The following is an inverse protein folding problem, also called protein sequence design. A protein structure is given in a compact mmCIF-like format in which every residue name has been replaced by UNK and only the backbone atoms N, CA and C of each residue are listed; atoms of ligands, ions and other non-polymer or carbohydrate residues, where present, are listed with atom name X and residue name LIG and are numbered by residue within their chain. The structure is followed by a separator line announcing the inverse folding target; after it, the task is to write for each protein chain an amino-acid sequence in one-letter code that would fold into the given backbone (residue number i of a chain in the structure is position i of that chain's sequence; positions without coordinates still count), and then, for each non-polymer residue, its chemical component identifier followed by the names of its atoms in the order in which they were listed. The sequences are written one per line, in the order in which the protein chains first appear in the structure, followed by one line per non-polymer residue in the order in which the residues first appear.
data_IF_397930701394
#
_entry.id   IF_397930701394
#
_cell.length_a   1.000
_cell.length_b   1.000
_cell.length_c   1.000
_cell.angle_alpha   90.00
_cell.angle_beta   90.00
_cell.angle_gamma   90.00
#
_symmetry.space_group_name_H-M   'P 1'
#
loop_
_entity.id
_entity.type
_entity.pdbx_description
1 polymer ?
#
# COMPACT_ATOMS: atom_id res chain seq x y z
N UNK A 1 19.05 -10.01 -17.23
CA UNK A 1 18.31 -9.49 -16.15
C UNK A 1 17.90 -10.23 -15.07
N UNK A 2 19.12 -11.13 -14.29
CA UNK A 2 18.69 -12.02 -13.12
C UNK A 2 17.60 -11.92 -12.81
N UNK A 3 16.42 -12.49 -13.12
CA UNK A 3 15.50 -12.81 -12.21
C UNK A 3 15.69 -12.72 -10.25
N UNK A 4 15.23 -11.80 -9.65
CA UNK A 4 15.62 -11.56 -8.17
C UNK A 4 14.55 -12.77 -7.58
N UNK A 5 15.12 -14.36 -6.99
CA UNK A 5 14.66 -15.01 -6.70
C UNK A 5 14.65 -14.72 -4.89
N UNK A 6 13.57 -14.71 -4.27
CA UNK A 6 13.23 -14.85 -2.82
C UNK A 6 14.62 -15.68 -2.48
N UNK A 7 14.93 -17.14 -2.69
CA UNK A 7 15.47 -18.01 -2.27
C UNK A 7 17.04 -17.67 -2.09
N UNK A 8 17.61 -16.98 -2.48
CA UNK A 8 18.83 -16.63 -2.47
C UNK A 8 19.42 -15.40 -1.52
N UNK A 9 21.03 -15.82 -0.86
CA UNK A 9 21.60 -15.02 0.36
C UNK A 9 20.81 -13.53 -0.18
N UNK A 10 19.79 -13.03 1.03
CA UNK A 10 19.83 -11.28 0.48
C UNK A 10 20.86 -10.80 1.56
N UNK A 11 21.88 -10.62 0.60
CA UNK A 11 22.97 -9.34 1.18
C UNK A 11 21.95 -8.52 0.79
N UNK A 12 22.42 -6.78 2.01
CA UNK A 12 21.61 -5.81 2.10
C UNK A 12 21.19 -4.93 0.23
N UNK A 13 22.26 -5.06 -0.26
CA UNK A 13 21.93 -4.63 -1.98
C UNK A 13 20.60 -5.09 -2.83
N UNK A 14 20.57 -6.26 -2.62
CA UNK A 14 19.08 -7.15 -3.30
C UNK A 14 18.37 -6.75 -2.50
N UNK A 15 18.23 -6.87 -1.10
CA UNK A 15 17.23 -6.67 -0.63
C UNK A 15 16.80 -4.75 -0.51
N UNK A 16 17.56 -3.93 -0.71
CA UNK A 16 17.36 -2.79 -1.12
C UNK A 16 16.53 -2.26 -2.32
N UNK A 17 17.28 -3.38 -3.48
CA UNK A 17 16.58 -3.20 -4.96
C UNK A 17 15.33 -3.82 -5.15
N UNK A 18 14.72 -4.89 -4.00
CA UNK A 18 13.71 -5.00 -4.49
C UNK A 18 12.61 -4.16 -3.55
N UNK A 19 13.37 -4.06 -1.86
CA UNK A 19 12.07 -2.55 -1.29
C UNK A 19 12.40 -1.34 -2.51
N UNK A 20 13.16 -0.94 -2.71
CA UNK A 20 12.97 0.75 -3.60
C UNK A 20 11.95 1.09 -4.13
N UNK A 21 11.40 -0.42 -5.44
CA UNK A 21 9.80 0.11 -6.09
C UNK A 21 8.84 0.79 -4.47
N UNK A 22 8.90 -0.40 -3.27
CA UNK A 22 7.73 -0.32 -2.35
C UNK A 22 8.02 1.44 -2.03
N UNK A 23 9.08 1.60 -1.50
CA UNK A 23 9.74 2.93 -0.63
C UNK A 23 9.41 4.18 -1.46
N UNK A 24 9.72 3.97 -3.06
CA UNK A 24 9.34 4.89 -3.77
C UNK A 24 7.71 5.56 -4.21
N UNK A 25 7.53 4.06 -4.18
CA UNK A 25 5.27 4.24 -4.08
C UNK A 25 4.45 4.85 -2.35
N UNK A 26 5.16 4.44 -1.52
CA UNK A 26 5.06 5.35 -0.66
C UNK A 26 5.20 6.69 -0.02
N UNK A 27 6.34 7.39 -0.38
CA UNK A 27 6.77 8.54 -0.84
C UNK A 27 5.73 9.25 -2.08
N UNK A 28 5.40 8.50 -3.05
CA UNK A 28 4.40 9.36 -3.68
C UNK A 28 3.14 9.57 -3.53
N UNK A 29 2.83 8.57 -2.35
CA UNK A 29 1.69 8.07 -1.99
C UNK A 29 1.26 9.42 -0.74
N UNK A 30 2.21 9.75 -0.09
CA UNK A 30 2.44 10.54 0.96
C UNK A 30 2.37 11.92 0.15
N UNK A 31 2.93 12.34 -0.63
CA UNK A 31 3.31 13.45 -1.24
C UNK A 31 1.49 13.78 -1.69
N UNK A 32 0.99 12.90 -2.74
CA UNK A 32 -0.38 13.29 -3.08
C UNK A 32 -1.18 12.99 -1.77
N UNK A 33 -1.06 12.98 -0.38
CA UNK A 33 -2.07 13.07 0.53
C UNK A 33 -1.65 14.39 1.07
N UNK A 34 -0.50 14.67 1.03
CA UNK A 34 -0.33 16.14 1.49
C UNK A 34 -0.36 17.47 -0.08
N UNK A 35 -0.45 16.80 -0.76
CA UNK A 35 -1.11 17.68 -1.93
C UNK A 35 -2.48 17.82 -2.27
N UNK A 36 -3.41 16.64 -1.93
CA UNK A 36 -4.69 16.33 -1.14
C UNK A 36 -5.29 17.04 0.05
N UNK A 37 -4.67 17.28 0.71
CA UNK A 37 -4.78 17.85 2.04
C UNK A 37 -4.78 19.01 1.89
N UNK A 38 -3.53 19.79 1.11
CA UNK A 38 -3.42 21.32 1.17
C UNK A 38 -4.59 21.73 0.33
N UNK A 39 -4.75 21.65 -1.11
CA UNK A 39 -5.99 21.77 -2.19
C UNK A 39 -6.77 21.54 -1.34
N UNK A 40 -7.57 20.31 -0.81
CA UNK A 40 -8.81 20.02 -0.31
C UNK A 40 -9.22 21.30 0.52
N UNK A 41 -8.00 22.01 1.98
CA UNK A 41 -8.12 22.80 2.86
C UNK A 41 -8.05 24.27 2.29
N UNK A 42 -7.63 24.76 1.05
CA UNK A 42 -7.31 25.90 0.83
C UNK A 42 -8.30 26.43 -0.65
N UNK A 43 -8.28 25.41 -1.31
CA UNK A 43 -9.14 25.61 -2.43
C UNK A 43 -10.86 25.48 -2.28
N UNK A 44 -11.28 24.91 -1.55
CA UNK A 44 -12.73 24.25 -1.19
C UNK A 44 -13.63 25.13 -0.34
N UNK A 45 -13.09 25.56 0.54
CA UNK A 45 -13.44 26.74 1.51
C UNK A 45 -13.98 26.02 3.05
N UNK A 46 -14.35 26.46 4.22
CA UNK A 46 -14.55 25.70 5.60
C UNK A 46 -15.80 24.89 5.04
N UNK A 47 -16.60 24.82 4.23
CA UNK A 47 -17.58 23.72 3.77
C UNK A 47 -17.71 22.48 3.12
N UNK A 48 -16.53 22.93 2.19
CA UNK A 48 -16.29 21.58 1.27
C UNK A 48 -14.95 20.79 2.42
N UNK A 49 -14.53 21.03 3.22
CA UNK A 49 -13.35 20.47 4.35
C UNK A 49 -14.42 19.88 5.03
N UNK A 50 -15.48 20.39 5.65
CA UNK A 50 -16.39 19.74 6.84
C UNK A 50 -17.19 18.44 5.94
N UNK A 51 -17.53 18.61 4.27
CA UNK A 51 -18.32 17.79 3.42
C UNK A 51 -17.23 16.21 3.88
N UNK A 52 -15.93 16.69 3.44
CA UNK A 52 -15.21 15.52 3.19
C UNK A 52 -14.76 14.60 4.26
N UNK A 53 -14.20 15.31 5.56
CA UNK A 53 -14.70 15.00 6.75
C UNK A 53 -15.80 14.25 7.69
N UNK A 54 -16.81 14.65 6.49
CA UNK A 54 -18.44 13.63 6.64
C UNK A 54 -18.36 12.28 5.95
N UNK A 55 -17.18 12.10 4.50
CA UNK A 55 -17.55 11.13 3.61
C UNK A 55 -16.18 10.45 4.18
N UNK A 56 -14.83 11.17 4.63
CA UNK A 56 -14.04 9.79 4.93
C UNK A 56 -14.63 8.65 5.48
N UNK A 57 -14.99 8.85 6.54
CA UNK A 57 -15.06 7.95 7.35
C UNK A 57 -15.71 6.30 6.30
N UNK A 58 -16.47 6.86 5.76
CA UNK A 58 -17.47 6.31 4.36
C UNK A 58 -16.32 5.57 3.61
N UNK A 59 -15.12 6.42 3.03
CA UNK A 59 -14.13 5.96 2.21
C UNK A 59 -13.08 5.19 2.95
N UNK A 60 -13.19 5.12 4.33
CA UNK A 60 -12.44 4.80 5.11
C UNK A 60 -12.57 3.43 5.49
N UNK A 61 -14.00 2.91 5.63
CA UNK A 61 -14.73 1.33 5.75
C UNK A 61 -14.38 0.43 4.38
N UNK A 62 -14.84 1.05 3.10
CA UNK A 62 -14.79 0.50 1.75
C UNK A 62 -13.11 0.18 1.65
N UNK A 63 -12.27 1.16 1.99
CA UNK A 63 -10.50 1.38 1.79
C UNK A 63 -9.61 0.13 2.34
N UNK A 64 -10.76 -0.35 3.81
CA UNK A 64 -9.84 -1.16 5.08
C UNK A 64 -10.17 -2.43 4.87
N UNK A 65 -12.19 -2.87 4.07
CA UNK A 65 -12.29 -4.19 3.39
C UNK A 65 -11.26 -4.38 2.24
N UNK A 66 -10.94 -3.23 1.45
CA UNK A 66 -10.29 -3.47 0.28
C UNK A 66 -8.48 -3.81 0.51
N UNK A 67 -8.22 -3.09 1.42
CA UNK A 67 -6.94 -3.74 1.90
C UNK A 67 -6.76 -4.61 2.55
N UNK A 68 -7.71 -5.13 3.09
CA UNK A 68 -7.98 -6.26 4.44
C UNK A 68 -7.57 -7.47 3.34
N UNK A 69 -8.60 -7.54 2.08
CA UNK A 69 -8.54 -8.49 1.35
C UNK A 69 -7.30 -8.47 0.36
N UNK A 70 -6.79 -7.76 0.21
CA UNK A 70 -5.44 -7.46 -0.95
C UNK A 70 -4.26 -7.78 0.47
N UNK A 71 -4.13 -7.30 1.27
CA UNK A 71 -2.84 -7.32 1.72
C UNK A 71 -2.98 -8.62 2.36
N UNK A 72 -4.48 -9.04 3.36
CA UNK A 72 -4.04 -10.28 4.31
C UNK A 72 -4.50 -11.53 3.54
N UNK A 73 -4.93 -11.39 2.22
CA UNK A 73 -4.57 -12.21 1.32
C UNK A 73 -3.68 -12.46 0.86
N UNK A 74 -2.81 -11.65 -0.15
CA UNK A 74 -1.14 -11.92 0.04
C UNK A 74 -0.31 -11.87 0.84
N UNK A 75 -0.75 -12.39 2.45
CA UNK A 75 -0.31 -12.55 2.93
C UNK A 75 -0.48 -14.09 3.68
N UNK A 76 -1.77 -14.86 3.43
CA UNK A 76 -1.92 -15.48 3.38
C UNK A 76 -2.13 -16.89 2.26
N UNK A 77 -1.30 -16.34 0.96
CA UNK A 77 -0.73 -16.70 -0.06
C UNK A 77 0.71 -16.93 0.17
N UNK A 78 1.36 -16.48 0.76
CA UNK A 78 2.60 -15.86 0.50
C UNK A 78 3.29 -17.18 1.98
N UNK A 79 2.46 -17.24 2.86
CA UNK A 79 2.23 -18.34 4.05
C UNK A 79 2.50 -19.50 3.34
N UNK A 80 0.97 -19.93 2.35
CA UNK A 80 1.13 -21.08 1.77
C UNK A 80 1.83 -21.57 1.12
N UNK A 81 2.65 -20.93 0.39
CA UNK A 81 3.52 -21.11 -0.47
C UNK A 81 5.19 -20.79 0.03
N UNK A 82 5.22 -20.45 0.85
CA UNK A 82 6.30 -20.64 2.04
C UNK A 82 6.35 -22.03 2.65
N UNK A 83 5.05 -22.68 3.22
CA UNK A 83 4.70 -23.81 3.24
C UNK A 83 5.22 -25.16 2.58
N UNK A 84 5.12 -25.11 0.88
CA UNK A 84 5.36 -25.58 -0.21
C UNK A 84 3.88 -25.77 -0.86
N UNK A 85 2.76 -25.66 0.47
CA UNK A 85 1.29 -25.89 -0.57
C UNK A 85 0.96 -25.06 -1.81
N UNK A 86 1.76 -25.02 -2.64
CA UNK A 86 1.36 -24.22 -4.32
C UNK A 86 0.06 -24.21 -4.55
N UNK A 87 -0.71 -25.41 -4.41
CA UNK A 87 -2.36 -25.74 -4.92
C UNK A 87 -3.16 -25.37 -3.80
N UNK A 88 -2.70 -24.86 -2.79
CA UNK A 88 -3.55 -24.20 -1.89
C UNK A 88 -3.23 -22.57 -1.41
N UNK A 89 -2.39 -21.79 -2.43
CA UNK A 89 -1.96 -20.69 -2.23
C UNK A 89 -2.58 -19.78 -3.21
#
# INVERSE_FOLDING_TARGET
MDKIQLSDHFGYSRLLRFTLPSIIMMIFTSIYGVVDGFFVSNLAGKTTFTAINLIMPFLMILGTVGFMFGTGGSALVSAKLGEGKSKEA
#
